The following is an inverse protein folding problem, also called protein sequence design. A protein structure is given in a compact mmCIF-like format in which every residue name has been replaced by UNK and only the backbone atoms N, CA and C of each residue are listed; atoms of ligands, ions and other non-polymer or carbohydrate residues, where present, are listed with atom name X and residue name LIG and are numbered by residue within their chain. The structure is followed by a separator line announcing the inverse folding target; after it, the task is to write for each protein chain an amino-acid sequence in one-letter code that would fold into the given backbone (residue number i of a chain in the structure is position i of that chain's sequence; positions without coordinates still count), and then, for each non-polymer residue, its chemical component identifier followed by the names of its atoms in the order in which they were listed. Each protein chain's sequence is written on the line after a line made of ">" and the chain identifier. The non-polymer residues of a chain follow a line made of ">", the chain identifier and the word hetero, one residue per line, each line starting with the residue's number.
data_IF_607071408011
#
_entry.id   IF_607071408011
#
_cell.length_a   1.000
_cell.length_b   1.000
_cell.length_c   1.000
_cell.angle_alpha   90.00
_cell.angle_beta   90.00
_cell.angle_gamma   90.00
#
_symmetry.space_group_name_H-M   'P 1'
#
loop_
_entity.id
_entity.type
_entity.pdbx_description
1 polymer ?
#
# COMPACT_ATOMS: atom_id res chain seq x y z
N UNK A 1 12.28 12.97 -87.63
CA UNK A 1 11.60 12.53 -86.96
C UNK A 1 10.89 13.38 -85.44
N UNK A 2 9.67 13.53 -85.76
CA UNK A 2 9.04 14.57 -84.56
C UNK A 2 8.95 13.44 -83.41
N UNK A 3 9.11 14.45 -82.16
CA UNK A 3 8.62 13.88 -81.28
C UNK A 3 7.94 14.66 -80.62
N UNK A 4 6.49 14.81 -80.62
CA UNK A 4 5.81 15.77 -79.43
C UNK A 4 5.77 15.45 -78.04
N UNK A 5 5.86 16.41 -77.39
CA UNK A 5 5.80 16.14 -75.66
C UNK A 5 4.51 16.94 -75.44
N UNK A 6 3.75 16.79 -75.24
CA UNK A 6 2.28 17.13 -74.91
C UNK A 6 2.27 17.45 -73.04
N UNK A 7 2.19 18.67 -73.01
CA UNK A 7 1.80 18.66 -71.84
C UNK A 7 0.11 18.56 -71.41
N UNK A 8 0.16 17.69 -70.12
CA UNK A 8 -1.13 17.32 -69.88
C UNK A 8 -1.51 18.36 -68.25
N UNK A 9 -1.83 19.34 -68.52
CA UNK A 9 -2.35 19.58 -67.07
C UNK A 9 -3.34 18.92 -66.51
N UNK A 10 -3.12 18.49 -65.21
CA UNK A 10 -4.32 17.86 -64.39
C UNK A 10 -4.17 18.99 -63.27
N UNK A 11 -5.66 19.49 -63.68
CA UNK A 11 -6.44 20.21 -62.60
C UNK A 11 -6.43 19.13 -60.95
N UNK A 12 -6.20 18.90 -60.34
CA UNK A 12 -6.35 19.00 -58.98
C UNK A 12 -8.09 19.22 -58.54
N UNK A 13 -8.82 18.23 -58.99
CA UNK A 13 -10.57 18.75 -58.50
C UNK A 13 -11.04 18.12 -56.87
N UNK A 14 -10.87 19.49 -56.16
CA UNK A 14 -10.98 19.59 -54.68
C UNK A 14 -12.20 18.34 -54.59
N UNK A 15 -12.08 17.12 -53.92
CA UNK A 15 -13.14 16.64 -53.54
C UNK A 15 -13.66 17.30 -51.89
N UNK A 16 -14.72 18.17 -51.35
CA UNK A 16 -14.70 18.40 -50.63
C UNK A 16 -15.84 17.18 -49.47
N UNK A 17 -14.81 15.93 -49.24
CA UNK A 17 -15.14 15.66 -47.92
C UNK A 17 -15.82 16.32 -46.96
N UNK A 18 -17.09 16.49 -46.13
CA UNK A 18 -17.80 17.05 -45.02
C UNK A 18 -16.66 16.11 -43.97
N UNK A 19 -15.98 17.99 -43.52
CA UNK A 19 -15.86 17.19 -41.46
C UNK A 19 -17.14 17.38 -41.40
N UNK A 20 -17.55 16.13 -41.05
CA UNK A 20 -18.74 16.35 -39.67
C UNK A 20 -18.03 16.52 -38.94
N UNK A 21 -18.09 17.67 -37.68
CA UNK A 21 -17.58 18.26 -36.72
C UNK A 21 -18.65 17.18 -35.56
N UNK A 22 -17.95 15.86 -35.63
CA UNK A 22 -19.27 15.58 -34.24
C UNK A 22 -18.30 15.37 -32.58
N UNK A 23 -18.12 16.79 -32.77
CA UNK A 23 -17.95 17.59 -31.81
C UNK A 23 -19.11 17.77 -30.27
N UNK A 24 -20.38 16.92 -30.64
CA UNK A 24 -21.61 16.82 -29.57
C UNK A 24 -21.40 15.53 -28.56
N UNK A 25 -20.35 15.12 -27.91
CA UNK A 25 -20.25 14.18 -26.88
C UNK A 25 -20.29 15.26 -25.94
N UNK A 26 -21.67 15.59 -25.11
CA UNK A 26 -21.88 15.77 -24.47
C UNK A 26 -21.13 15.35 -23.06
N UNK A 27 -20.98 15.69 -21.91
CA UNK A 27 -20.33 15.03 -20.91
C UNK A 27 -20.71 13.77 -20.35
N UNK A 28 -20.09 12.59 -20.44
CA UNK A 28 -21.23 12.07 -19.82
C UNK A 28 -21.90 12.05 -18.80
N UNK A 29 -23.60 12.01 -18.36
CA UNK A 29 -23.71 12.02 -16.99
C UNK A 29 -23.41 11.32 -15.97
N UNK A 30 -22.90 12.02 -14.97
CA UNK A 30 -22.16 11.56 -13.54
C UNK A 30 -22.92 10.42 -13.55
N UNK A 31 -22.36 9.03 -12.83
CA UNK A 31 -23.01 7.85 -12.86
C UNK A 31 -24.17 8.20 -11.38
N UNK A 32 -25.38 7.70 -11.20
CA UNK A 32 -26.08 8.12 -10.34
C UNK A 32 -25.53 8.03 -8.55
N UNK A 33 -25.10 8.28 -7.66
CA UNK A 33 -24.94 7.95 -6.89
C UNK A 33 -26.16 7.67 -5.43
N UNK A 34 -26.09 6.46 -4.42
CA UNK A 34 -27.18 6.86 -3.46
C UNK A 34 -26.38 6.39 -2.09
N UNK A 35 -26.70 7.23 -1.20
CA UNK A 35 -26.22 6.96 -0.04
C UNK A 35 -26.27 5.35 0.66
N UNK A 36 -24.72 5.39 0.95
CA UNK A 36 -24.35 3.93 1.14
C UNK A 36 -24.06 3.79 2.78
N UNK A 37 -25.38 3.67 3.63
CA UNK A 37 -25.65 3.42 5.09
C UNK A 37 -25.03 2.22 5.75
N UNK A 38 -23.76 2.57 7.19
CA UNK A 38 -23.55 1.61 7.63
C UNK A 38 -23.27 1.78 9.10
N UNK A 39 -23.10 1.36 9.80
CA UNK A 39 -22.61 1.33 11.27
C UNK A 39 -21.39 1.86 11.16
N UNK A 40 -21.14 3.07 11.96
CA UNK A 40 -19.82 3.67 12.17
C UNK A 40 -19.15 2.14 13.03
N UNK A 41 -17.82 2.33 12.84
CA UNK A 41 -16.62 1.36 13.55
C UNK A 41 -16.86 1.06 15.27
N UNK A 42 -17.10 0.03 15.89
CA UNK A 42 -17.45 -0.14 17.20
C UNK A 42 -16.48 1.19 17.87
N UNK A 43 -15.91 1.31 19.43
CA UNK A 43 -15.10 2.06 20.15
C UNK A 43 -13.77 1.19 19.85
N UNK A 44 -14.11 -0.43 20.15
CA UNK A 44 -12.75 -1.24 20.05
C UNK A 44 -11.97 -1.28 18.73
N UNK A 45 -12.73 -1.13 17.52
CA UNK A 45 -12.13 -0.88 16.18
C UNK A 45 -11.75 0.00 15.92
N UNK A 46 -12.14 1.31 16.80
CA UNK A 46 -11.75 2.74 16.72
C UNK A 46 -10.51 2.54 17.61
N UNK A 47 -10.63 2.40 18.65
CA UNK A 47 -9.41 2.12 19.47
C UNK A 47 -8.22 1.10 18.81
N UNK A 48 -8.89 0.61 18.29
CA UNK A 48 -7.24 -0.47 17.13
C UNK A 48 -6.82 0.78 16.27
N UNK A 49 -7.81 1.57 15.28
CA UNK A 49 -7.19 2.21 14.33
C UNK A 49 -6.54 3.55 15.08
N UNK A 50 -6.86 3.48 16.58
CA UNK A 50 -5.72 4.52 17.20
C UNK A 50 -4.39 3.86 17.71
N UNK A 51 -4.41 2.60 17.88
CA UNK A 51 -3.45 1.91 18.23
C UNK A 51 -1.47 2.19 17.82
N UNK A 52 -1.03 1.88 18.20
CA UNK A 52 0.28 1.46 17.35
C UNK A 52 0.50 0.94 16.26
N UNK A 53 1.34 1.32 15.36
CA UNK A 53 1.59 -0.01 14.71
C UNK A 53 2.29 -0.93 14.74
N UNK A 54 1.78 -1.79 14.43
CA UNK A 54 2.51 -3.96 14.72
C UNK A 54 3.45 -3.76 13.43
N UNK A 55 4.61 -3.95 13.53
CA UNK A 55 5.72 -4.59 12.67
C UNK A 55 4.87 -5.88 11.89
N UNK A 56 4.81 -6.42 10.71
CA UNK A 56 4.43 -7.15 10.13
C UNK A 56 5.19 -8.58 10.77
N UNK A 57 4.40 -9.16 10.74
CA UNK A 57 5.16 -11.35 11.59
C UNK A 57 4.25 -12.34 10.26
N UNK A 58 4.98 -13.47 10.15
CA UNK A 58 4.40 -14.42 10.03
C UNK A 58 3.56 -15.33 11.16
N UNK A 59 2.95 -15.93 11.25
CA UNK A 59 2.19 -16.87 12.13
C UNK A 59 2.13 -18.17 11.89
N UNK A 60 2.74 -19.26 11.76
CA UNK A 60 2.46 -20.76 11.45
C UNK A 60 1.61 -21.33 12.34
N UNK A 61 0.53 -22.29 11.11
CA UNK A 61 -0.17 -23.09 12.05
C UNK A 61 -0.53 -24.33 11.46
N UNK A 62 -0.53 -25.31 12.26
CA UNK A 62 -0.01 -26.81 12.12
C UNK A 62 -1.90 -27.23 11.13
N UNK A 63 -1.47 -28.18 10.06
CA UNK A 63 -1.99 -28.37 9.35
C UNK A 63 -2.80 -29.96 9.42
N UNK A 64 -3.71 -30.01 9.67
CA UNK A 64 -4.72 -31.50 9.56
C UNK A 64 -4.32 -32.21 8.32
N UNK A 65 -4.37 -33.63 8.57
CA UNK A 65 -3.70 -34.47 7.36
C UNK A 65 -4.54 -34.94 6.46
N UNK A 66 -6.01 -34.00 6.49
CA UNK A 66 -6.68 -33.31 5.23
C UNK A 66 -6.87 -32.53 4.72
N UNK A 67 -6.09 -31.49 5.07
CA UNK A 67 -6.03 -30.52 4.65
C UNK A 67 -6.47 -29.91 3.20
N UNK A 68 -7.15 -28.89 2.66
CA UNK A 68 -7.34 -28.58 1.25
C UNK A 68 -6.45 -27.31 0.63
N UNK A 69 -5.30 -26.97 1.62
CA UNK A 69 -3.94 -26.34 1.17
C UNK A 69 -3.19 -26.63 0.33
N UNK A 70 -3.32 -26.01 -0.80
CA UNK A 70 -2.27 -26.10 -1.65
C UNK A 70 -0.83 -26.64 -1.70
N UNK A 71 -0.28 -27.66 -2.37
CA UNK A 71 0.92 -28.24 -1.67
C UNK A 71 2.21 -26.79 -1.19
N UNK A 72 1.95 -26.40 -2.41
CA UNK A 72 3.06 -25.20 -2.60
C UNK A 72 3.06 -23.86 -1.36
N UNK A 73 2.02 -24.42 -0.54
CA UNK A 73 1.58 -23.25 0.63
C UNK A 73 1.85 -24.05 1.61
N UNK A 74 2.33 -25.20 1.57
CA UNK A 74 2.65 -26.22 2.88
C UNK A 74 3.65 -25.71 2.91
N UNK A 75 4.16 -25.57 4.66
CA UNK A 75 6.16 -26.51 5.14
C UNK A 75 6.08 -26.86 6.19
N UNK A 76 7.26 -27.11 6.57
CA UNK A 76 7.50 -27.83 7.49
C UNK A 76 7.88 -27.29 8.99
N UNK A 77 7.65 -27.32 9.82
CA UNK A 77 8.02 -26.91 11.25
C UNK A 77 9.18 -27.68 11.61
N UNK A 78 9.57 -27.23 12.67
CA UNK A 78 10.98 -27.64 13.26
C UNK A 78 10.92 -29.56 13.70
N UNK A 79 9.53 -29.24 14.15
CA UNK A 79 8.82 -30.87 14.61
C UNK A 79 9.59 -32.08 12.92
N UNK A 80 9.05 -31.23 12.06
CA UNK A 80 8.56 -31.72 10.53
C UNK A 80 6.86 -32.03 10.53
N UNK A 81 6.40 -31.18 11.11
CA UNK A 81 5.02 -31.31 11.11
C UNK A 81 4.06 -30.38 9.58
N UNK A 82 3.34 -30.79 8.79
CA UNK A 82 3.26 -29.81 7.92
C UNK A 82 2.02 -28.34 8.32
N UNK A 83 2.39 -27.46 8.10
CA UNK A 83 2.08 -26.08 8.31
C UNK A 83 2.19 -25.23 7.38
N UNK A 84 1.21 -24.14 7.64
CA UNK A 84 1.00 -23.18 6.72
C UNK A 84 1.23 -21.86 7.33
N UNK A 85 1.76 -20.67 7.02
CA UNK A 85 2.28 -19.30 7.31
C UNK A 85 1.68 -18.50 7.04
N UNK A 86 1.23 -17.08 7.51
CA UNK A 86 0.73 -16.24 6.77
C UNK A 86 0.89 -14.74 7.37
N UNK A 87 1.27 -13.87 6.56
CA UNK A 87 1.67 -13.00 7.19
C UNK A 87 0.47 -12.41 7.73
N UNK A 88 0.45 -11.89 9.38
CA UNK A 88 -0.54 -11.32 9.94
C UNK A 88 -0.39 -9.52 9.81
N UNK A 89 -0.90 -9.56 8.42
CA UNK A 89 -0.96 -8.02 7.87
C UNK A 89 -2.34 -7.93 6.85
N UNK A 90 -2.77 -6.53 6.58
CA UNK A 90 -4.16 -6.35 5.64
C UNK A 90 -3.02 -6.88 3.90
N UNK A 91 -2.15 -6.88 3.68
CA UNK A 91 -1.29 -7.29 3.16
C UNK A 91 -1.24 -8.75 2.15
N UNK A 92 -1.11 -9.22 4.09
CA UNK A 92 -0.84 -10.79 3.71
C UNK A 92 -2.29 -11.43 3.44
N UNK A 93 -2.10 -12.93 2.60
CA UNK A 93 -2.92 -13.63 2.22
C UNK A 93 -2.66 -14.70 3.04
N UNK A 94 -3.66 -15.59 2.96
CA UNK A 94 -4.22 -16.85 3.11
C UNK A 94 -3.75 -17.61 1.13
N UNK A 95 -3.44 -19.17 1.44
CA UNK A 95 -3.79 -19.67 0.29
C UNK A 95 -5.11 -19.65 -0.85
N UNK A 96 -5.11 -19.19 -1.92
CA UNK A 96 -5.96 -18.81 -2.80
C UNK A 96 -6.83 -20.31 -2.77
N UNK A 97 -8.22 -19.47 -2.62
CA UNK A 97 -9.59 -20.03 -2.19
C UNK A 97 -9.69 -20.64 -0.68
N UNK A 98 -8.86 -20.36 0.22
CA UNK A 98 -8.83 -19.94 1.52
C UNK A 98 -9.05 -18.54 2.04
N UNK A 99 -10.22 -17.56 3.18
CA UNK A 99 -10.26 -17.14 3.49
C UNK A 99 -9.42 -16.36 4.68
N UNK A 100 -8.90 -15.09 4.42
CA UNK A 100 -7.55 -14.47 5.82
C UNK A 100 -8.06 -15.16 6.75
N UNK A 101 -9.32 -15.21 7.18
CA UNK A 101 -9.80 -15.19 8.59
C UNK A 101 -9.64 -16.73 9.03
N UNK A 102 -9.33 -17.62 8.47
CA UNK A 102 -9.22 -19.17 8.92
C UNK A 102 -7.93 -18.95 9.62
N UNK A 103 -7.08 -18.68 9.45
CA UNK A 103 -5.72 -18.44 9.76
C UNK A 103 -5.14 -17.17 10.13
N UNK A 104 -5.58 -15.86 9.63
CA UNK A 104 -5.27 -14.91 9.74
C UNK A 104 -6.07 -14.16 10.80
N UNK A 105 -5.57 -13.22 11.73
CA UNK A 105 -5.97 -12.59 12.69
C UNK A 105 -6.34 -11.28 11.86
N UNK A 106 -7.99 -10.93 12.22
CA UNK A 106 -8.06 -9.57 11.59
C UNK A 106 -8.22 -8.57 12.71
N UNK A 107 -7.92 -8.96 14.18
CA UNK A 107 -7.81 -7.74 15.24
C UNK A 107 -5.82 -7.27 14.75
N UNK A 108 -4.85 -8.20 14.38
CA UNK A 108 -3.52 -8.23 14.51
C UNK A 108 -3.70 -7.20 12.83
N UNK A 109 -4.18 -7.65 11.96
CA UNK A 109 -4.13 -6.98 10.54
C UNK A 109 -4.47 -5.70 10.59
N UNK A 110 -5.27 -5.17 11.50
CA UNK A 110 -5.50 -3.77 11.51
C UNK A 110 -4.80 -2.50 12.56
N UNK A 111 -4.44 -3.58 13.26
CA UNK A 111 -2.66 -2.88 13.64
C UNK A 111 -1.53 -2.88 12.84
N UNK A 112 -1.62 -3.21 11.60
CA UNK A 112 -0.28 -3.94 11.33
C UNK A 112 0.09 -3.50 9.64
N UNK A 113 -1.35 -2.22 9.53
CA UNK A 113 -1.74 -1.68 8.11
C UNK A 113 -1.94 -0.15 8.61
N UNK A 114 -1.94 0.82 7.32
CA UNK A 114 -2.12 2.25 7.65
C UNK A 114 -3.56 2.69 8.20
N UNK A 115 -3.51 2.86 8.78
CA UNK A 115 -4.53 3.03 10.08
C UNK A 115 -5.66 4.32 9.52
N UNK A 116 -6.56 4.45 8.67
CA UNK A 116 -7.51 5.16 7.94
C UNK A 116 -8.42 4.83 7.74
N UNK A 117 -9.47 5.43 8.53
CA UNK A 117 -10.94 5.13 8.66
C UNK A 117 -11.50 6.24 7.46
N UNK A 118 -12.25 6.30 6.24
CA UNK A 118 -13.18 6.49 5.73
C UNK A 118 -14.42 6.33 5.56
N UNK A 119 -15.54 6.54 5.97
CA UNK A 119 -16.71 6.19 5.77
C UNK A 119 -17.21 6.08 4.31
N UNK A 120 -17.57 4.69 3.75
CA UNK A 120 -17.93 4.82 2.56
C UNK A 120 -19.39 5.47 1.93
N UNK A 121 -19.23 6.64 1.89
CA UNK A 121 -20.58 7.50 2.02
C UNK A 121 -21.67 7.12 0.85
N UNK A 122 -21.51 6.58 -0.02
CA UNK A 122 -22.23 6.45 -1.57
C UNK A 122 -21.81 4.85 -1.95
N UNK A 123 -22.84 4.54 -2.83
CA UNK A 123 -22.63 3.11 -3.97
C UNK A 123 -22.97 4.06 -5.56
N UNK A 124 -22.31 3.89 -6.36
CA UNK A 124 -22.70 3.97 -7.52
C UNK A 124 -23.92 3.14 -8.29
N UNK A 125 -25.17 3.45 -8.65
CA UNK A 125 -26.38 3.41 -8.85
C UNK A 125 -25.97 2.13 -10.19
N UNK A 126 -25.80 0.90 -10.33
CA UNK A 126 -25.73 0.17 -11.18
C UNK A 126 -27.43 -0.41 -12.20
N UNK A 127 -27.36 -0.65 -12.86
CA UNK A 127 -28.51 -1.91 -13.32
C UNK A 127 -28.38 -2.68 -13.20
N UNK A 128 -29.29 -3.74 -12.07
CA UNK A 128 -28.77 -5.09 -12.06
C UNK A 128 -28.93 -6.16 -13.25
N UNK A 129 -29.39 -5.89 -13.83
CA UNK A 129 -28.92 -7.05 -15.22
C UNK A 129 -27.82 -7.18 -15.31
N UNK A 130 -26.72 -6.60 -14.80
CA UNK A 130 -25.67 -7.28 -14.92
C UNK A 130 -25.13 -8.28 -14.25
N UNK A 131 -26.27 -8.42 -13.45
CA UNK A 131 -26.14 -9.91 -12.32
C UNK A 131 -26.95 -11.19 -13.25
N UNK A 132 -27.52 -10.75 -14.53
CA UNK A 132 -27.96 -12.17 -15.36
C UNK A 132 -26.92 -12.29 -16.51
N UNK A 133 -25.77 -11.76 -16.44
CA UNK A 133 -24.53 -12.39 -16.56
C UNK A 133 -23.93 -13.26 -16.15
N UNK A 134 -23.57 -14.32 -16.41
CA UNK A 134 -23.21 -15.65 -15.78
C UNK A 134 -21.62 -15.21 -15.73
N UNK A 135 -21.07 -14.74 -16.64
CA UNK A 135 -19.52 -14.87 -17.19
C UNK A 135 -19.09 -13.46 -16.20
N UNK A 136 -19.67 -12.18 -16.12
CA UNK A 136 -19.77 -11.60 -14.96
C UNK A 136 -19.56 -11.79 -13.94
N UNK A 137 -20.52 -12.32 -13.26
CA UNK A 137 -20.86 -13.07 -12.13
C UNK A 137 -19.61 -14.02 -11.84
N UNK A 138 -19.49 -14.87 -12.26
CA UNK A 138 -18.21 -15.61 -12.31
C UNK A 138 -17.34 -15.13 -12.08
N UNK A 139 -16.79 -13.87 -12.61
CA UNK A 139 -15.35 -13.21 -12.90
C UNK A 139 -15.85 -12.38 -11.47
N UNK A 140 -16.67 -11.73 -10.55
CA UNK A 140 -17.11 -11.06 -9.77
C UNK A 140 -16.39 -11.73 -8.44
N UNK A 141 -17.04 -13.13 -8.75
CA UNK A 141 -17.16 -13.98 -7.20
C UNK A 141 -15.43 -14.36 -7.47
N UNK A 142 -14.84 -14.74 -8.57
CA UNK A 142 -13.67 -15.16 -8.27
C UNK A 142 -12.54 -14.01 -7.44
N UNK A 143 -12.87 -12.39 -8.12
CA UNK A 143 -12.45 -11.41 -7.49
C UNK A 143 -12.99 -11.28 -6.32
N UNK A 144 -13.90 -11.40 -5.73
CA UNK A 144 -14.19 -11.52 -4.27
C UNK A 144 -13.59 -12.10 -3.39
N UNK A 145 -13.05 -13.67 -4.09
CA UNK A 145 -12.12 -14.64 -3.22
C UNK A 145 -11.18 -14.49 -3.68
N UNK A 146 -10.25 -13.71 -3.95
CA UNK A 146 -9.09 -13.17 -3.97
C UNK A 146 -9.06 -12.42 -3.00
N UNK A 147 -10.06 -11.09 -2.92
CA UNK A 147 -9.82 -9.98 -1.77
C UNK A 147 -9.75 -10.89 -0.41
N UNK A 148 -10.78 -11.49 -0.48
CA UNK A 148 -11.11 -12.35 0.85
C UNK A 148 -9.84 -13.53 1.45
N UNK A 149 -9.12 -13.59 0.20
CA UNK A 149 -8.05 -14.39 0.78
C UNK A 149 -7.15 -13.72 1.75
N UNK A 150 -7.00 -12.41 1.83
CA UNK A 150 -6.26 -11.54 2.20
C UNK A 150 -6.76 -10.59 3.43
N UNK A 151 -5.70 -10.05 4.54
CA UNK A 151 -6.26 -9.37 5.33
C UNK A 151 -6.77 -7.52 5.65
N UNK A 152 -6.80 -7.54 4.47
CA UNK A 152 -7.44 -6.41 3.66
C UNK A 152 -9.40 -6.70 3.78
N UNK A 153 -9.89 -7.27 4.13
CA UNK A 153 -10.90 -7.70 4.47
C UNK A 153 -11.37 -7.56 5.83
N UNK A 154 -10.23 -7.55 6.51
CA UNK A 154 -10.88 -7.07 8.30
C UNK A 154 -11.26 -5.41 8.00
N UNK A 155 -10.39 -4.66 6.62
CA UNK A 155 -10.87 -3.32 6.93
C UNK A 155 -12.49 -3.54 6.06
N UNK A 156 -12.52 -4.34 5.03
CA UNK A 156 -13.36 -3.74 3.78
C UNK A 156 -13.97 -4.71 3.09
N UNK A 157 -14.42 -5.81 4.34
CA UNK A 157 -15.85 -6.85 4.11
C UNK A 157 -17.04 -6.41 5.02
N UNK A 158 -17.74 -6.03 4.83
CA UNK A 158 -18.88 -6.09 6.23
C UNK A 158 -19.33 -7.33 6.45
N UNK A 159 -19.15 -8.43 5.69
CA UNK A 159 -19.59 -9.98 6.42
C UNK A 159 -18.45 -10.72 7.13
N UNK A 160 -17.29 -10.29 6.79
CA UNK A 160 -15.92 -10.73 7.75
C UNK A 160 -15.08 -10.09 8.54
N UNK A 161 -14.51 -10.46 9.19
CA UNK A 161 -13.46 -9.56 9.80
C UNK A 161 -13.87 -9.67 11.48
N UNK A 162 -13.11 -8.98 11.95
CA UNK A 162 -13.06 -8.69 13.75
C UNK A 162 -14.16 -8.10 14.27
N UNK A 163 -15.21 -7.16 13.52
CA UNK A 163 -16.51 -7.07 13.78
C UNK A 163 -17.24 -6.85 12.22
N UNK A 164 -18.26 -7.25 12.24
CA UNK A 164 -19.44 -7.19 11.26
C UNK A 164 -19.98 -6.31 11.03
N UNK A 165 -20.77 -6.03 10.02
CA UNK A 165 -21.74 -4.96 9.87
C UNK A 165 -20.76 -3.34 9.76
N UNK A 166 -19.36 -3.75 9.25
CA UNK A 166 -18.46 -2.35 8.84
C UNK A 166 -17.48 -2.55 7.81
N UNK A 167 -17.83 -1.42 7.41
CA UNK A 167 -16.28 -1.22 6.22
C UNK A 167 -16.02 -0.04 5.86
N UNK A 168 -14.60 0.01 5.16
CA UNK A 168 -14.31 1.31 5.13
C UNK A 168 -13.73 1.43 3.78
N UNK A 169 -14.27 2.45 3.57
CA UNK A 169 -13.51 3.25 1.90
C UNK A 169 -14.26 2.56 0.49
N UNK A 170 -14.60 0.78 0.73
CA UNK A 170 -15.90 0.08 0.08
C UNK A 170 -15.74 -1.01 0.94
N UNK A 171 -16.67 -1.93 0.06
CA UNK A 171 -17.21 -2.92 0.60
C UNK A 171 -17.16 -4.00 -0.18
N UNK A 172 -16.74 -5.49 0.19
CA UNK A 172 -16.72 -6.67 -0.76
C UNK A 172 -17.76 -7.49 -0.22
N UNK A 173 -18.56 -7.56 0.76
CA UNK A 173 -19.67 -7.88 1.41
C UNK A 173 -20.69 -7.69 1.02
N UNK A 174 -20.30 -6.37 0.53
CA UNK A 174 -22.26 -5.41 -0.27
C UNK A 174 -23.17 -6.72 -1.12
N UNK A 175 -24.22 -6.65 -0.59
CA UNK A 175 -25.44 -7.32 -1.85
C UNK A 175 -24.93 -7.10 -2.94
N UNK A 176 -25.48 -7.77 -3.97
CA UNK A 176 -25.33 -7.13 -5.92
C UNK A 176 -24.51 -7.48 -5.84
N UNK A 177 -23.79 -5.38 -6.58
CA UNK A 177 -23.23 -5.54 -7.47
C UNK A 177 -21.99 -4.64 -6.71
N UNK A 178 -21.52 -5.67 -5.75
CA UNK A 178 -20.39 -5.15 -4.87
C UNK A 178 -19.25 -4.29 -5.08
N UNK A 179 -19.13 -4.35 -6.41
CA UNK A 179 -17.98 -3.28 -6.94
C UNK A 179 -18.57 -1.98 -6.90
N UNK A 180 -19.48 -1.52 -7.24
CA UNK A 180 -20.48 -0.08 -7.00
C UNK A 180 -19.90 0.54 -5.41
N UNK A 181 -19.74 0.02 -4.42
CA UNK A 181 -19.14 -0.08 -3.22
C UNK A 181 -17.75 1.19 -3.42
N UNK A 182 -16.84 1.08 -4.26
CA UNK A 182 -16.07 1.67 -5.09
C UNK A 182 -15.79 3.02 -5.44
N UNK A 183 -14.92 3.92 -4.82
CA UNK A 183 -15.18 5.48 -5.22
C UNK A 183 -14.14 5.35 -6.60
N UNK A 184 -14.41 6.00 -7.76
CA UNK A 184 -13.56 5.86 -9.12
C UNK A 184 -12.54 6.04 -9.20
N UNK A 185 -11.51 6.51 -7.81
CA UNK A 185 -10.30 6.61 -7.65
C UNK A 185 -9.89 5.46 -7.18
N UNK A 186 -10.83 4.58 -6.34
CA UNK A 186 -10.50 3.48 -5.97
C UNK A 186 -11.03 2.14 -6.90
N UNK A 187 -11.45 2.17 -7.87
CA UNK A 187 -11.10 1.34 -9.26
C UNK A 187 -9.98 1.61 -9.89
N UNK A 188 -9.50 3.29 -10.25
CA UNK A 188 -8.21 3.36 -10.40
C UNK A 188 -7.15 2.60 -9.67
N UNK A 189 -6.62 2.54 -8.75
CA UNK A 189 -6.06 1.98 -7.47
C UNK A 189 -6.08 0.27 -7.42
N UNK A 190 -7.20 0.07 -7.88
CA UNK A 190 -7.72 -1.32 -8.34
C UNK A 190 -7.32 -2.00 -9.89
N UNK A 191 -6.70 -1.45 -10.24
CA UNK A 191 -6.83 -1.91 -11.95
C UNK A 191 -5.13 -1.26 -12.00
N UNK A 192 -4.57 -0.51 -11.31
CA UNK A 192 -3.37 -0.37 -11.48
C UNK A 192 -3.14 0.79 -12.24
N UNK A 193 -4.31 1.61 -12.57
CA UNK A 193 -3.91 3.33 -13.32
C UNK A 193 -3.29 4.14 -12.40
N UNK A 194 -3.69 4.06 -10.51
CA UNK A 194 -2.27 4.40 -9.76
C UNK A 194 -1.55 3.42 -9.20
N UNK A 195 -0.73 3.95 -9.30
CA UNK A 195 0.90 3.12 -7.94
C UNK A 195 0.32 3.57 -6.81
N UNK A 196 0.59 2.48 -6.07
CA UNK A 196 0.07 2.73 -5.09
C UNK A 196 1.09 1.76 -4.20
N UNK A 197 2.16 1.70 -4.12
CA UNK A 197 3.35 1.29 -3.61
C UNK A 197 3.98 2.09 -2.63
N UNK A 198 3.38 3.50 -2.89
CA UNK A 198 3.71 4.04 -1.52
C UNK A 198 2.57 3.91 -0.05
N UNK A 199 1.33 2.87 -0.74
CA UNK A 199 0.60 2.53 0.20
C UNK A 199 0.85 1.22 1.38
N UNK A 200 1.97 1.11 2.17
CA UNK A 200 2.10 -0.05 2.20
C UNK A 200 2.60 -0.74 0.73
N UNK A 201 4.17 -1.17 0.95
CA UNK A 201 5.41 -1.84 0.03
C UNK A 201 4.41 -3.10 -0.81
N UNK A 202 5.21 -3.73 -0.43
CA UNK A 202 4.57 -5.60 -0.98
C UNK A 202 5.32 -6.74 -0.47
N UNK A 203 4.74 -7.82 0.05
CA UNK A 203 5.46 -9.29 0.13
C UNK A 203 5.94 -9.78 -1.00
N UNK A 204 6.61 -10.49 -1.11
CA UNK A 204 7.35 -11.79 -2.05
C UNK A 204 6.44 -12.31 -2.38
N UNK A 205 6.04 -12.36 -3.16
CA UNK A 205 4.32 -13.58 -3.81
C UNK A 205 4.78 -14.59 -3.58
N UNK A 206 6.50 -15.39 -3.56
CA UNK A 206 6.62 -16.70 -3.24
C UNK A 206 6.50 -16.90 -1.55
N UNK A 207 6.64 -15.95 -0.68
CA UNK A 207 6.76 -15.81 0.96
C UNK A 207 4.79 -15.39 0.76
N UNK A 208 4.02 -14.98 0.24
CA UNK A 208 2.45 -14.59 0.17
C UNK A 208 1.60 -15.46 -0.36
N UNK A 209 2.16 -16.99 -0.65
CA UNK A 209 1.02 -17.73 -1.43
C UNK A 209 0.95 -17.33 -2.68
N UNK A 210 1.36 -17.04 -3.70
CA UNK A 210 1.58 -16.43 -4.78
C UNK A 210 0.94 -15.07 -5.23
N UNK A 211 0.60 -14.62 -4.30
CA UNK A 211 -0.58 -13.45 -4.35
C UNK A 211 0.76 -12.31 -4.52
N UNK A 212 0.44 -11.29 -5.41
CA UNK A 212 1.41 -10.10 -5.86
C UNK A 212 0.57 -9.01 -5.71
N UNK A 213 1.27 -7.76 -5.27
CA UNK A 213 0.25 -6.04 -4.68
C UNK A 213 1.22 -5.31 -5.23
N UNK A 214 2.37 -5.64 -6.36
CA UNK A 214 3.63 -4.46 -6.79
C UNK A 214 2.32 -3.77 -7.94
N UNK A 215 0.98 -4.44 -8.35
CA UNK A 215 0.46 -4.18 -10.03
C UNK A 215 -0.93 -3.86 -9.68
N UNK A 216 -1.60 -3.72 -8.10
CA UNK A 216 -2.71 -3.23 -7.92
C UNK A 216 -2.78 -3.04 -6.26
N UNK A 217 -3.52 -2.39 -6.14
CA UNK A 217 -3.83 -1.96 -4.54
C UNK A 217 -4.11 -3.59 -3.73
N UNK A 218 -4.68 -4.43 -4.40
CA UNK A 218 -4.86 -5.27 -3.65
C UNK A 218 -3.82 -6.60 -4.13
N UNK A 219 -3.61 -7.30 -3.38
CA UNK A 219 -2.53 -8.97 -3.64
C UNK A 219 -3.75 -9.94 -4.44
N UNK A 220 -3.42 -10.60 -5.94
CA UNK A 220 -3.65 -11.30 -6.28
C UNK A 220 -2.86 -12.31 -6.99
N UNK A 221 -3.16 -13.54 -7.38
CA UNK A 221 -2.43 -14.40 -8.25
C UNK A 221 -2.33 -14.36 -9.48
N UNK A 222 -3.42 -13.69 -10.36
CA UNK A 222 -3.40 -13.05 -11.43
C UNK A 222 -3.74 -11.82 -11.49
N UNK A 223 -2.76 -11.22 -11.64
CA UNK A 223 -2.18 -9.91 -11.92
C UNK A 223 -3.08 -9.15 -13.32
N UNK A 224 -2.61 -9.98 -14.68
CA UNK A 224 -3.76 -9.75 -15.66
C UNK A 224 -5.42 -9.78 -15.67
N UNK A 225 -5.67 -10.74 -14.84
CA UNK A 225 -6.99 -11.41 -15.00
C UNK A 225 -7.35 -10.00 -14.15
N UNK A 226 -7.09 -9.70 -12.89
CA UNK A 226 -7.76 -8.71 -12.06
C UNK A 226 -7.50 -7.28 -12.36
N UNK A 227 -6.82 -6.58 -13.32
CA UNK A 227 -7.02 -5.36 -14.17
C UNK A 227 -7.97 -5.58 -14.86
N UNK A 228 -7.67 -6.66 -15.74
CA UNK A 228 -9.08 -6.68 -16.61
C UNK A 228 -10.34 -6.84 -15.87
N UNK A 229 -10.75 -7.21 -14.81
CA UNK A 229 -11.91 -6.73 -14.48
C UNK A 229 -12.07 -5.69 -14.29
N UNK A 230 -11.33 -5.02 -13.05
CA UNK A 230 -11.48 -3.83 -12.82
C UNK A 230 -11.59 -2.57 -14.28
N UNK A 231 -10.71 -2.64 -15.36
CA UNK A 231 -10.90 -1.83 -16.46
C UNK A 231 -12.12 -2.40 -16.88
N UNK A 232 -12.72 -3.48 -17.06
CA UNK A 232 -14.18 -3.52 -17.48
C UNK A 232 -15.24 -2.67 -16.15
N UNK A 233 -14.65 -2.66 -14.70
CA UNK A 233 -15.61 -1.89 -14.05
C UNK A 233 -15.72 -0.66 -14.47
N UNK A 234 -14.31 -0.09 -14.37
CA UNK A 234 -13.43 1.25 -15.21
C UNK A 234 -14.93 1.52 -16.46
N UNK A 235 -14.80 1.06 -17.61
CA UNK A 235 -15.66 1.41 -18.78
C UNK A 235 -16.98 1.37 -18.35
N UNK A 236 -17.61 0.42 -17.56
CA UNK A 236 -18.83 -0.22 -17.18
C UNK A 236 -19.69 1.41 -16.73
N UNK A 237 -18.78 1.92 -16.07
CA UNK A 237 -18.96 3.26 -15.36
C UNK A 237 -18.78 4.77 -16.25
N UNK A 238 -17.90 4.62 -17.36
CA UNK A 238 -18.22 5.54 -18.34
C UNK A 238 -16.89 6.05 -18.03
N UNK A 239 -16.23 6.09 -17.54
CA UNK A 239 -14.80 7.06 -17.16
C UNK A 239 -14.06 7.16 -18.37
N UNK A 240 -14.16 8.86 -18.08
CA UNK A 240 -13.28 9.54 -20.07
C UNK A 240 -11.56 9.20 -19.64
N UNK A 241 -10.89 9.17 -20.72
CA UNK A 241 -9.38 9.29 -20.39
C UNK A 241 -9.04 10.46 -19.24
N UNK A 242 -9.72 11.47 -19.59
CA UNK A 242 -9.82 13.17 -18.52
C UNK A 242 -9.99 12.93 -17.49
N UNK A 243 -11.17 12.30 -17.06
CA UNK A 243 -11.65 11.53 -15.67
C UNK A 243 -10.53 10.94 -14.67
N UNK A 244 -9.73 10.04 -15.66
CA UNK A 244 -8.80 9.11 -14.85
C UNK A 244 -7.99 9.46 -14.99
N UNK A 245 -7.36 10.69 -15.81
CA UNK A 245 -6.10 11.54 -15.15
C UNK A 245 -6.21 12.39 -14.40
N UNK A 246 -7.34 13.63 -14.27
CA UNK A 246 -7.36 14.33 -13.49
C UNK A 246 -7.42 13.32 -11.56
N UNK A 247 -8.52 12.10 -11.69
CA UNK A 247 -7.69 11.04 -10.38
C UNK A 247 -6.75 10.93 -10.37
N UNK A 248 -5.79 10.75 -11.20
CA UNK A 248 -3.94 10.45 -10.98
C UNK A 248 -3.40 11.09 -10.59
N UNK A 249 -3.56 12.66 -10.95
CA UNK A 249 -2.76 13.73 -10.41
C UNK A 249 -3.63 14.29 -9.06
N UNK A 250 -4.77 13.84 -8.45
CA UNK A 250 -4.94 14.33 -6.90
C UNK A 250 -4.19 13.04 -6.17
N UNK A 251 -2.86 12.24 -6.59
CA UNK A 251 -1.98 11.12 -5.74
C UNK A 251 -1.67 12.18 -4.73
N UNK A 252 -0.76 12.83 -4.98
CA UNK A 252 0.04 12.90 -4.30
C UNK A 252 -0.88 14.57 -3.10
N UNK A 253 -2.29 14.37 -3.48
CA UNK A 253 -3.07 15.03 -2.28
C UNK A 253 -3.98 14.13 -1.28
N UNK A 254 -3.82 13.58 -2.07
CA UNK A 254 -4.61 12.01 -1.28
C UNK A 254 -4.19 11.23 -0.47
N UNK A 255 -2.38 11.34 -0.87
CA UNK A 255 -1.75 10.42 0.29
C UNK A 255 -0.54 11.43 1.18
N UNK A 256 -0.85 12.64 0.39
CA UNK A 256 0.12 13.74 1.19
C UNK A 256 1.47 13.33 1.94
N UNK A 257 0.93 13.00 2.89
CA UNK A 257 1.99 12.64 4.63
C UNK A 257 2.90 11.13 3.91
N UNK A 258 2.11 10.32 3.08
CA UNK A 258 2.69 8.90 2.98
C UNK A 258 3.58 9.65 1.71
N UNK A 259 2.95 10.18 0.49
CA UNK A 259 3.64 11.17 -0.57
C UNK A 259 5.11 11.81 0.19
N UNK A 260 4.89 12.81 0.56
CA UNK A 260 5.69 13.58 1.10
C UNK A 260 6.91 12.55 2.09
N UNK A 261 7.05 11.97 2.99
CA UNK A 261 7.73 10.72 3.18
C UNK A 261 8.65 10.29 2.39
N UNK A 262 8.03 9.83 1.42
CA UNK A 262 8.65 8.89 0.81
C UNK A 262 9.11 9.63 -0.62
N UNK A 263 9.01 10.67 -1.28
CA UNK A 263 9.54 11.91 -2.25
C UNK A 263 10.13 12.68 -2.00
N UNK A 264 9.89 13.40 -0.81
CA UNK A 264 11.14 14.09 -0.35
C UNK A 264 12.17 14.03 -0.34
N UNK A 265 12.68 15.14 -0.66
CA UNK A 265 14.22 15.11 -0.80
C UNK A 265 15.49 15.44 0.58
N UNK A 266 16.13 15.05 1.63
CA UNK A 266 16.98 15.19 2.31
C UNK A 266 18.05 15.94 2.52
N UNK A 267 17.59 16.70 3.58
CA UNK A 267 18.23 17.75 4.02
C UNK A 267 18.96 17.97 4.72
N UNK A 268 20.38 18.91 4.72
CA UNK A 268 21.41 19.05 5.73
C UNK A 268 20.60 19.01 7.13
N UNK A 269 20.80 18.10 8.24
CA UNK A 269 20.23 18.25 9.22
C UNK A 269 20.76 19.94 10.05
N UNK A 270 19.77 19.73 11.12
CA UNK A 270 19.18 21.73 11.97
C UNK A 270 20.09 21.31 12.68
N UNK A 271 19.78 22.39 13.70
CA UNK A 271 20.32 22.93 15.17
C UNK A 271 20.07 21.43 15.69
N UNK A 272 20.93 20.82 17.09
CA UNK A 272 20.41 19.96 17.02
C UNK A 272 20.16 18.42 16.94
N UNK A 273 20.67 18.18 15.80
CA UNK A 273 20.22 16.58 15.34
C UNK A 273 21.21 15.94 13.96
N UNK A 274 21.45 14.86 14.48
CA UNK A 274 21.94 13.81 13.78
C UNK A 274 22.93 12.83 14.90
N UNK A 275 23.64 12.71 14.39
CA UNK A 275 24.79 11.32 15.40
C UNK A 275 25.88 11.99 15.95
N UNK A 276 26.10 12.50 17.40
CA UNK A 276 26.82 13.06 17.96
C UNK A 276 28.38 12.22 18.05
N UNK A 277 29.68 12.74 17.90
CA UNK A 277 30.63 12.43 18.25
C UNK A 277 30.71 11.34 18.99
N UNK A 278 30.15 11.18 20.54
CA UNK A 278 30.03 9.93 21.49
C UNK A 278 29.37 9.01 21.26
N UNK A 279 28.39 8.86 20.05
CA UNK A 279 27.45 7.90 19.37
C UNK A 279 26.00 8.37 19.67
N UNK A 280 25.64 9.61 20.39
CA UNK A 280 24.40 9.84 20.59
C UNK A 280 23.73 10.29 19.76
N UNK A 281 22.19 9.90 19.40
CA UNK A 281 21.18 10.35 18.63
C UNK A 281 20.33 11.20 18.54
N UNK A 282 20.14 12.13 17.90
CA UNK A 282 19.85 13.45 18.03
C UNK A 282 18.63 13.90 17.01
N UNK A 283 17.21 14.28 17.05
CA UNK A 283 16.38 14.80 16.44
C UNK A 283 15.81 16.23 16.71
N UNK A 284 14.93 16.92 16.09
CA UNK A 284 14.54 18.36 16.43
C UNK A 284 13.26 17.98 16.39
N UNK A 285 12.95 17.10 17.52
CA UNK A 285 11.14 17.11 18.07
C UNK A 285 11.00 16.47 19.20
N UNK A 286 10.63 17.28 20.17
CA UNK A 286 9.59 17.25 21.48
C UNK A 286 9.06 15.50 21.30
N UNK A 287 8.30 14.72 20.63
CA UNK A 287 8.18 13.60 19.98
C UNK A 287 8.90 12.77 20.43
N UNK A 288 8.60 11.44 21.03
CA UNK A 288 9.91 10.28 21.14
C UNK A 288 9.51 9.70 19.94
N UNK A 289 10.58 8.89 19.49
CA UNK A 289 10.34 8.11 18.16
C UNK A 289 10.54 6.57 18.66
N UNK A 290 9.32 5.92 17.57
CA UNK A 290 9.75 4.04 17.95
C UNK A 290 10.86 3.63 16.84
N UNK A 291 11.02 4.33 15.31
CA UNK A 291 11.55 3.35 14.40
C UNK A 291 12.78 4.24 14.22
N UNK A 292 14.19 3.84 14.97
CA UNK A 292 15.64 4.93 14.09
C UNK A 292 16.39 4.48 12.87
N UNK A 293 16.53 5.01 12.23
CA UNK A 293 17.25 4.72 10.71
C UNK A 293 19.01 5.10 10.71
N UNK A 294 19.48 4.85 10.42
CA UNK A 294 20.92 5.29 10.33
C UNK A 294 20.92 4.94 8.88
N UNK A 295 21.11 5.57 7.71
CA UNK A 295 21.67 5.04 6.23
C UNK A 295 22.72 5.77 5.98
N UNK A 296 23.54 5.31 4.78
CA UNK A 296 24.14 5.66 3.70
C UNK A 296 23.67 7.25 3.34
N UNK A 297 25.03 8.03 2.71
CA UNK A 297 24.34 9.64 2.64
C UNK A 297 23.74 8.78 0.89
N UNK A 298 22.18 9.64 0.19
CA UNK A 298 21.63 9.15 -1.16
C UNK A 298 21.07 7.72 -0.78
N UNK A 299 20.82 7.05 0.24
CA UNK A 299 19.84 6.02 0.36
C UNK A 299 18.21 6.56 0.25
N UNK A 300 17.46 5.49 -0.43
CA UNK A 300 16.22 6.54 -0.40
C UNK A 300 15.18 6.56 1.01
N UNK A 301 14.11 7.19 0.79
CA UNK A 301 13.09 7.58 2.19
C UNK A 301 12.97 6.01 2.47
N UNK A 302 12.94 6.36 4.15
CA UNK A 302 12.03 4.60 4.57
C UNK A 302 10.42 4.95 4.24
N UNK A 303 9.70 4.17 3.98
CA UNK A 303 8.42 4.23 4.16
C UNK A 303 7.08 2.87 4.35
N UNK A 304 6.30 2.93 4.16
CA UNK A 304 5.39 1.72 5.23
C UNK A 304 5.63 0.39 4.48
N UNK A 305 5.90 -0.53 5.86
CA UNK A 305 6.41 -2.22 5.42
C UNK A 305 5.07 -2.70 5.13
N UNK A 306 4.95 -3.86 4.08
CA UNK A 306 6.62 -4.79 4.11
C UNK A 306 7.24 -3.65 3.19
N UNK A 307 8.61 -3.95 2.98
CA UNK A 307 9.45 -4.01 1.86
C UNK A 307 10.48 -2.19 1.74
N UNK A 308 9.55 -1.17 1.56
CA UNK A 308 9.70 -0.12 1.34
C UNK A 308 10.37 0.78 2.96
N UNK A 309 10.43 -0.18 3.97
CA UNK A 309 10.72 0.34 5.15
C UNK A 309 12.10 -0.21 5.15
N UNK A 310 12.84 -0.54 4.14
CA UNK A 310 14.32 -1.57 4.17
C UNK A 310 15.39 -1.01 2.90
N UNK A 311 15.11 0.33 2.90
CA UNK A 311 15.72 0.68 1.83
C UNK A 311 17.12 0.27 1.71
N UNK A 312 17.95 0.12 0.60
CA UNK A 312 19.45 -0.20 0.37
C UNK A 312 20.42 0.97 0.82
N UNK A 313 21.03 0.38 1.63
CA UNK A 313 22.22 0.90 2.08
C UNK A 313 22.07 1.62 3.76
N UNK A 314 20.85 0.82 4.03
CA UNK A 314 20.55 1.09 5.64
C UNK A 314 21.83 0.44 6.57
N UNK A 315 22.43 1.53 7.16
CA UNK A 315 23.43 0.52 8.12
C UNK A 315 23.15 0.14 9.29
N UNK A 316 21.92 0.81 10.09
CA UNK A 316 21.66 0.58 11.43
C UNK A 316 19.56 0.92 11.85
N UNK A 317 19.23 0.22 11.84
CA UNK A 317 17.72 0.23 12.35
C UNK A 317 17.21 -0.62 13.76
N UNK A 318 16.73 0.62 14.32
CA UNK A 318 15.99 -0.08 15.61
C UNK A 318 14.34 0.32 15.88
N UNK A 319 13.99 -0.71 16.31
CA UNK A 319 12.17 -0.74 16.00
C UNK A 319 12.27 -1.01 17.74
N UNK A 320 11.16 -0.03 18.40
CA UNK A 320 10.39 -0.02 19.86
C UNK A 320 9.41 -1.19 19.44
N UNK A 321 9.28 -2.45 20.44
CA UNK A 321 8.01 -3.26 20.27
C UNK A 321 7.06 -2.48 20.34
N UNK A 322 5.67 -3.17 19.72
CA UNK A 322 4.22 -2.66 19.88
C UNK A 322 3.76 -1.91 21.02
N UNK A 323 4.42 -2.52 22.50
CA UNK A 323 4.15 -1.97 23.25
C UNK A 323 5.04 -0.89 24.08
N UNK A 324 6.07 -1.59 23.74
CA UNK A 324 6.93 -0.61 24.00
C UNK A 324 6.88 0.41 24.07
N UNK A 325 7.55 1.34 24.96
CA UNK A 325 8.09 2.81 25.64
C UNK A 325 9.32 3.36 24.29
N UNK A 326 8.22 4.44 23.76
CA UNK A 326 9.36 5.39 22.47
C UNK A 326 10.09 5.96 23.30
N UNK A 327 11.53 6.50 22.53
CA UNK A 327 12.44 6.49 22.47
C UNK A 327 12.39 8.09 22.54
N UNK A 328 12.93 9.34 23.46
CA UNK A 328 13.10 10.20 23.72
C UNK A 328 14.63 10.81 22.73
N UNK A 329 14.25 11.74 22.42
CA UNK A 329 16.10 12.38 20.83
C UNK A 329 16.72 12.66 22.33
N UNK A 330 18.00 12.26 21.92
CA UNK A 330 19.69 12.59 22.74
C UNK A 330 19.43 11.17 23.74
N UNK A 331 18.60 10.21 23.90
CA UNK A 331 18.71 9.06 25.11
C UNK A 331 19.46 7.76 24.40
N UNK A 332 19.40 7.65 23.01
CA UNK A 332 19.48 6.39 22.10
C UNK A 332 21.20 6.56 21.74
N UNK A 333 22.52 6.00 21.91
CA UNK A 333 23.49 6.10 21.42
C UNK A 333 23.39 4.68 20.23
N UNK A 334 23.95 5.10 19.01
CA UNK A 334 23.77 4.45 17.92
C UNK A 334 24.49 2.82 17.91
N UNK A 335 24.20 2.01 17.48
CA UNK A 335 23.77 0.70 17.47
C UNK A 335 23.70 -0.05 18.97
N UNK A 336 22.83 0.64 19.72
CA UNK A 336 22.26 -0.04 21.25
C UNK A 336 21.16 -0.11 21.18
N UNK A 337 20.64 -1.74 21.76
CA UNK A 337 19.39 -2.26 21.98
C UNK A 337 19.07 -1.93 23.04
N UNK A 338 18.08 -0.72 23.10
CA UNK A 338 17.36 -0.48 24.94
C UNK A 338 16.68 -2.13 25.06
N UNK A 339 15.46 -1.71 26.21
CA UNK A 339 14.60 -2.29 26.59
C UNK A 339 13.33 -2.24 25.82
N UNK A 340 12.49 -3.50 25.42
CA UNK A 340 11.69 -3.11 24.67
C UNK A 340 11.68 -2.65 23.20
N UNK A 341 13.15 -2.95 22.91
CA UNK A 341 13.24 -2.61 21.56
C UNK A 341 13.60 -3.95 20.72
N UNK A 342 13.72 -3.20 19.33
CA UNK A 342 14.62 -4.94 18.43
C UNK A 342 15.78 -4.09 17.36
N UNK A 343 16.70 -4.72 17.65
CA UNK A 343 17.51 -4.32 16.27
C UNK A 343 17.08 -4.94 14.95
N UNK A 344 16.67 -4.66 13.89
CA UNK A 344 16.11 -5.43 12.45
C UNK A 344 17.07 -5.18 11.74
N UNK A 345 18.33 -3.75 11.94
CA UNK A 345 19.91 -4.19 10.91
C UNK A 345 21.01 -3.48 12.08
N UNK A 346 22.07 -4.50 12.05
CA UNK A 346 21.85 -5.60 11.10
C UNK A 346 21.19 -6.48 12.06
N UNK A 347 20.74 -7.92 11.49
CA UNK A 347 19.68 -8.88 12.20
C UNK A 347 20.46 -9.07 13.49
N UNK A 348 21.85 -9.51 13.43
CA UNK A 348 22.57 -9.61 14.81
C UNK A 348 23.72 -9.31 14.62
N UNK A 349 24.65 -8.97 15.78
CA UNK A 349 25.82 -8.16 15.77
C UNK A 349 25.87 -6.59 16.10
N UNK A 350 27.02 -5.71 16.09
CA UNK A 350 27.17 -4.55 16.08
C UNK A 350 26.84 -3.78 14.46
N UNK A 351 26.37 -2.76 14.14
CA UNK A 351 25.95 -1.88 13.13
C UNK A 351 27.36 -1.60 12.38
N UNK A 352 28.00 -1.27 11.50
CA UNK A 352 28.87 -1.22 11.23
C UNK A 352 28.91 0.40 11.81
N UNK A 353 30.78 0.55 12.25
CA UNK A 353 30.81 1.88 12.60
C UNK A 353 30.85 3.09 11.82
N UNK A 354 30.31 3.97 11.97
CA UNK A 354 30.69 5.71 11.51
C UNK A 354 31.82 5.83 11.24
N UNK A 355 32.16 6.57 10.26
CA UNK A 355 33.41 7.03 9.83
C UNK A 355 33.70 8.68 9.95
N UNK A 356 34.54 8.72 10.83
CA UNK A 356 34.65 10.66 10.83
C UNK A 356 34.65 11.10 9.73
N UNK A 357 34.01 12.10 9.71
CA UNK A 357 34.07 12.68 8.01
C UNK A 357 32.88 12.53 6.54
N UNK A 358 32.37 11.65 7.32
CA UNK A 358 31.38 11.14 6.02
C UNK A 358 29.87 11.16 6.50
N UNK A 359 29.45 11.54 5.10
CA UNK A 359 27.97 11.88 5.71
C UNK A 359 27.37 10.67 5.37
N UNK A 360 25.83 10.78 6.65
CA UNK A 360 25.03 9.75 6.73
C UNK A 360 23.75 10.64 6.85
N UNK A 361 22.49 9.50 6.54
CA UNK A 361 21.22 9.97 6.43
C UNK A 361 21.07 9.53 7.85
N UNK A 362 20.27 10.25 8.75
CA UNK A 362 19.35 9.94 9.54
C UNK A 362 17.44 10.36 9.68
N UNK A 363 17.54 9.24 9.76
CA UNK A 363 15.59 8.49 9.72
C UNK A 363 14.71 8.36 10.60
N UNK A 364 13.85 9.54 10.97
CA UNK A 364 13.06 8.57 12.73
C UNK A 364 11.64 9.28 12.45
N UNK A 365 11.21 7.94 13.01
CA UNK A 365 9.77 8.01 13.15
C UNK A 365 9.13 8.03 14.49
N UNK A 366 7.98 8.66 14.65
CA UNK A 366 7.49 8.24 16.22
C UNK A 366 6.51 7.34 15.74
N UNK A 367 6.30 6.98 14.18
CA UNK A 367 5.29 5.54 14.31
C UNK A 367 5.32 5.35 12.41
N UNK A 368 5.06 4.32 11.94
CA UNK A 368 4.50 4.09 10.65
C UNK A 368 3.39 4.82 9.97
N UNK A 369 3.79 5.32 8.75
CA UNK A 369 3.02 5.98 8.13
C UNK A 369 3.35 7.38 7.98
N UNK A 370 2.32 8.61 7.97
CA UNK A 370 2.87 9.99 7.79
C UNK A 370 3.42 10.87 8.82
N UNK A 371 4.29 10.12 9.91
CA UNK A 371 4.80 10.28 11.48
C UNK A 371 6.32 10.22 11.54
N UNK A 372 6.68 11.42 10.39
CA UNK A 372 8.16 11.77 10.81
C UNK A 372 8.70 12.91 11.19
N UNK A 373 9.58 12.50 12.10
CA UNK A 373 10.08 13.09 13.00
C UNK A 373 11.59 13.77 12.67
N UNK A 374 12.39 13.21 11.49
CA UNK A 374 13.48 13.94 10.92
C UNK A 374 13.74 12.72 9.50
N UNK A 375 14.24 13.51 8.62
CA UNK A 375 14.69 12.96 7.43
C UNK A 375 16.07 14.13 7.23
N UNK A 376 17.18 13.75 7.86
CA UNK A 376 18.51 14.81 7.03
C UNK A 376 19.57 14.31 7.12
N UNK A 377 20.48 14.76 6.47
CA UNK A 377 22.09 14.06 6.03
C UNK A 377 22.63 14.86 7.31
N UNK A 378 23.61 14.65 8.07
CA UNK A 378 24.94 14.61 9.17
C UNK A 378 26.09 14.10 9.22
N UNK A 379 27.22 15.15 9.13
CA UNK A 379 28.49 14.37 8.64
C UNK A 379 28.59 13.86 9.89
N UNK A 380 29.18 12.37 10.24
CA UNK A 380 29.61 11.81 11.47
C UNK A 380 30.92 12.38 12.12
N UNK A 381 31.36 12.91 13.07
CA UNK A 381 32.38 13.47 14.21
C UNK A 381 32.32 14.99 14.18
N UNK A 382 31.36 15.96 13.49
CA UNK A 382 31.29 16.84 13.68
C UNK A 382 30.24 17.28 14.79
N UNK A 383 30.87 18.46 15.70
CA UNK A 383 29.52 18.94 16.78
C UNK A 383 28.39 18.59 16.37
N UNK A 384 27.41 18.32 16.97
CA UNK A 384 26.09 18.69 16.39
C UNK A 384 25.96 20.19 16.96
N UNK A 385 25.10 20.81 16.44
CA UNK A 385 25.04 22.33 16.64
C UNK A 385 24.06 22.47 17.97
N UNK A 386 24.70 23.37 18.77
CA UNK A 386 24.29 23.66 20.19
C UNK A 386 23.11 24.69 19.78
N UNK A 387 22.11 24.72 20.31
CA UNK A 387 20.77 25.64 20.67
C UNK A 387 21.64 27.25 21.02
#
# INVERSE_FOLDING_TARGET
>A
MRTLLVFLMFTPMAALSGCADSDDTAPAEPTPRVDYDYEPPSEDVSAIFASHYTYPYQECFDLEADHSIPEESVTLSEAGDEQVCIWQNAQGCAPSGTPFDAYGSCEVAMTTSARFYKFPGYKTETPTDVLDDPEWVKEAEWMRSELRACGCICCHDSTQGYEQGFATAFDVGAQGVWTDTFTDFGLLTASGHIDTTLLGGSFDPATNHGFDRNHTIFPTTDVPRMKAFFEGEIARRGLTEEQIQELIEQVPFRFAGLYTNYTEETQPCGVGEGVSPDGTVHWASASDARYVYVLEEGSANVADPPGLDNPEGMLWRLDVLYDGTPIPSGTLTYGETLEDTLQRRPESGEPPALVEGTTYKLFVLRDFGPMRLANCTFVYGDPIAEE
#
